data_IF_223472693627
#
_entry.id   IF_223472693627
#
_cell.length_a   1.000
_cell.length_b   1.000
_cell.length_c   1.000
_cell.angle_alpha   90.00
_cell.angle_beta   90.00
_cell.angle_gamma   90.00
#
_symmetry.space_group_name_H-M   'P 1'
#
loop_
_entity.id
_entity.type
_entity.pdbx_description
1 polymer ?
#
# COMPACT_ATOMS: atom_id res chain seq x y z
N UNK A 1 15.88 -4.59 -14.47
CA UNK A 1 15.15 -5.60 -15.19
C UNK A 1 15.16 -6.82 -15.35
N UNK A 2 14.65 -7.40 -15.25
CA UNK A 2 14.72 -9.33 -15.65
C UNK A 2 13.76 -9.46 -16.67
N UNK A 3 14.12 -9.59 -17.71
CA UNK A 3 13.46 -10.28 -19.03
C UNK A 3 13.87 -12.03 -19.31
N UNK A 4 12.80 -12.84 -18.83
CA UNK A 4 13.09 -14.25 -18.75
C UNK A 4 12.23 -15.19 -19.68
N UNK A 5 12.15 -14.18 -21.21
CA UNK A 5 11.14 -14.77 -22.32
C UNK A 5 10.26 -15.21 -22.44
N UNK A 6 9.16 -14.97 -21.29
CA UNK A 6 8.08 -14.95 -21.37
C UNK A 6 7.05 -14.47 -20.31
N UNK A 7 6.17 -13.72 -20.51
CA UNK A 7 4.95 -13.14 -19.45
C UNK A 7 4.73 -13.44 -18.40
N UNK A 8 4.71 -13.12 -17.33
CA UNK A 8 4.18 -13.83 -15.79
C UNK A 8 3.86 -12.51 -15.28
N UNK A 9 2.56 -13.28 -14.36
CA UNK A 9 1.59 -12.34 -13.29
C UNK A 9 2.14 -11.83 -12.02
N UNK A 10 2.59 -12.53 -11.94
CA UNK A 10 3.31 -12.56 -10.01
C UNK A 10 3.67 -11.39 -10.15
N UNK A 11 5.05 -10.91 -10.66
CA UNK A 11 5.59 -9.38 -10.32
C UNK A 11 5.00 -8.30 -10.44
N UNK A 12 3.87 -8.34 -11.09
CA UNK A 12 2.76 -7.29 -10.86
C UNK A 12 1.99 -7.59 -9.54
N UNK A 13 2.07 -8.47 -9.12
CA UNK A 13 0.83 -8.97 -8.00
C UNK A 13 1.45 -8.94 -7.00
N UNK A 14 3.18 -8.84 -7.04
CA UNK A 14 4.14 -8.37 -5.34
C UNK A 14 3.98 -7.27 -5.53
N UNK A 15 3.80 -6.17 -6.79
CA UNK A 15 4.13 -4.87 -6.31
C UNK A 15 3.18 -4.13 -5.93
N UNK A 16 1.93 -4.63 -6.85
CA UNK A 16 0.52 -3.28 -6.32
C UNK A 16 0.39 -3.14 -4.66
N UNK A 17 0.93 -4.14 -3.50
CA UNK A 17 0.43 -3.50 -2.31
C UNK A 17 1.09 -2.45 -1.89
N UNK A 18 2.70 -1.71 -2.70
CA UNK A 18 3.36 -0.83 -2.49
C UNK A 18 3.16 0.07 -3.22
N UNK A 19 2.36 -0.43 -4.21
CA UNK A 19 2.54 0.52 -5.46
C UNK A 19 0.54 1.62 -5.14
N UNK A 20 0.12 0.92 -4.65
CA UNK A 20 -1.15 1.51 -4.00
C UNK A 20 -1.14 2.56 -2.88
N UNK A 21 -0.17 1.76 -1.73
CA UNK A 21 0.36 2.71 -0.56
C UNK A 21 0.61 4.22 -0.97
N UNK A 22 1.68 3.76 -2.22
CA UNK A 22 2.22 4.47 -2.58
C UNK A 22 1.80 5.63 -3.42
N UNK A 23 0.84 5.35 -4.17
CA UNK A 23 -0.35 6.26 -4.65
C UNK A 23 -1.34 6.93 -3.38
N UNK A 24 -1.75 6.39 -2.60
CA UNK A 24 -1.92 7.16 -1.13
C UNK A 24 -1.35 8.16 -0.28
N UNK A 25 -0.15 7.92 -0.71
CA UNK A 25 0.75 9.33 -0.45
C UNK A 25 0.95 9.99 -1.88
N UNK A 26 0.64 9.98 -2.28
CA UNK A 26 0.90 11.22 -3.51
C UNK A 26 -0.95 11.66 -3.35
N UNK A 27 -2.24 11.09 -3.43
CA UNK A 27 -3.14 11.27 -3.47
C UNK A 27 -3.81 11.95 -2.15
N UNK A 28 -3.23 11.71 -0.57
CA UNK A 28 -2.86 12.49 0.44
C UNK A 28 -2.29 13.80 0.70
N UNK A 29 -1.06 14.10 -0.44
CA UNK A 29 -0.15 15.11 -0.80
C UNK A 29 -1.67 15.78 -1.22
N UNK A 30 -1.82 15.40 -2.29
CA UNK A 30 -3.25 16.22 -3.42
C UNK A 30 -3.75 16.69 -2.79
N UNK A 31 -5.16 16.07 -1.70
CA UNK A 31 -5.89 16.33 -1.09
C UNK A 31 -5.32 17.41 0.60
N UNK A 32 -4.15 17.66 0.67
CA UNK A 32 -3.76 18.46 1.77
C UNK A 32 -3.44 19.91 0.79
N UNK A 33 -3.59 19.62 -0.71
CA UNK A 33 -2.85 21.08 -0.70
C UNK A 33 -4.01 21.80 -1.83
N UNK A 34 -4.86 20.74 -2.21
CA UNK A 34 -6.19 21.19 -3.07
C UNK A 34 -6.46 22.75 -3.09
N UNK A 35 -6.50 23.74 -2.05
CA UNK A 35 -6.60 25.14 -2.16
C UNK A 35 -5.99 25.83 -2.93
N UNK A 36 -4.42 25.24 -2.92
CA UNK A 36 -3.29 25.90 -3.12
C UNK A 36 -3.06 25.82 -4.55
N UNK A 37 -2.80 24.23 -5.16
CA UNK A 37 -2.89 23.87 -6.35
C UNK A 37 -4.05 24.29 -7.64
N UNK A 38 -5.04 24.24 -6.86
CA UNK A 38 -6.65 25.20 -7.67
C UNK A 38 -6.16 26.57 -7.75
N UNK A 39 -5.44 27.01 -6.72
CA UNK A 39 -5.21 28.68 -6.77
C UNK A 39 -3.84 29.09 -8.18
N UNK A 40 -2.82 27.94 -8.22
CA UNK A 40 -2.02 28.16 -9.73
C UNK A 40 -2.43 27.58 -10.78
N UNK A 41 -3.78 26.39 -10.93
CA UNK A 41 -4.27 26.46 -11.93
C UNK A 41 -4.27 24.70 -12.31
N UNK A 42 -3.74 24.07 -11.05
CA UNK A 42 -3.14 22.55 -11.19
C UNK A 42 -3.99 21.74 -10.99
N UNK A 43 -4.76 20.71 -11.64
CA UNK A 43 -5.74 20.28 -11.69
C UNK A 43 -5.40 18.80 -11.07
N UNK A 44 -5.48 18.27 -9.67
CA UNK A 44 -5.20 16.68 -9.24
C UNK A 44 -6.35 15.97 -9.36
N UNK A 45 -6.57 14.60 -9.08
CA UNK A 45 -7.80 13.72 -8.89
C UNK A 45 -8.72 14.15 -7.48
N UNK A 46 -7.79 14.41 -6.56
CA UNK A 46 -8.99 14.88 -5.58
C UNK A 46 -9.39 16.65 -5.42
N UNK A 47 -8.71 17.58 -6.24
CA UNK A 47 -9.88 18.24 -6.70
C UNK A 47 -10.86 17.93 -7.55
N UNK A 48 -10.76 17.01 -8.50
CA UNK A 48 -11.70 17.11 -9.33
C UNK A 48 -13.15 15.65 -8.44
N UNK A 49 -12.62 15.32 -7.65
CA UNK A 49 -13.49 14.48 -6.66
C UNK A 49 -14.01 15.51 -5.65
N UNK A 50 -12.96 16.38 -5.11
CA UNK A 50 -13.44 16.86 -3.65
C UNK A 50 -12.94 16.25 -2.91
N UNK A 51 -13.07 16.13 -1.11
CA UNK A 51 -12.71 16.54 0.00
C UNK A 51 -13.47 15.05 -0.08
N UNK A 52 -14.65 14.90 -0.09
CA UNK A 52 -15.35 13.68 0.63
C UNK A 52 -14.84 12.34 -0.36
N UNK A 53 -15.39 12.46 -1.59
CA UNK A 53 -14.47 11.50 -1.86
C UNK A 53 -13.55 10.92 -2.32
N UNK A 54 -12.52 12.02 -2.46
CA UNK A 54 -10.89 11.81 -1.73
C UNK A 54 -10.79 11.09 -0.90
N UNK A 55 -11.33 11.21 0.44
CA UNK A 55 -11.39 10.45 1.29
C UNK A 55 -11.75 8.57 1.45
N UNK A 56 -12.58 8.47 0.59
CA UNK A 56 -13.23 7.52 0.07
C UNK A 56 -12.22 6.94 -0.75
N UNK A 57 -11.70 7.45 -2.06
CA UNK A 57 -10.71 7.52 -2.51
C UNK A 57 -9.22 6.57 -1.58
N UNK A 58 -8.43 7.51 -0.67
CA UNK A 58 -7.99 7.20 -0.21
C UNK A 58 -7.99 6.22 1.05
N UNK A 59 -9.14 6.17 1.32
CA UNK A 59 -9.51 4.81 2.26
C UNK A 59 -9.34 3.43 1.18
N UNK A 60 -9.71 3.86 0.08
CA UNK A 60 -9.61 2.13 -0.78
C UNK A 60 -8.15 1.87 -1.11
N UNK A 61 -7.29 2.84 -1.23
CA UNK A 61 -5.82 2.78 -1.71
C UNK A 61 -5.52 1.78 -0.46
N UNK A 62 -5.75 2.59 0.77
CA UNK A 62 -5.19 2.15 2.00
C UNK A 62 -5.29 0.73 2.30
N UNK A 63 -6.91 0.20 2.15
CA UNK A 63 -7.01 -0.89 2.41
C UNK A 63 -6.93 -2.35 1.28
N UNK A 64 -6.95 -1.97 -0.04
CA UNK A 64 -6.65 -2.82 -1.12
C UNK A 64 -5.31 -3.23 -1.17
N UNK A 65 -4.39 -2.94 -0.79
CA UNK A 65 -2.82 -3.89 -0.12
C UNK A 65 -3.11 -5.06 0.93
N UNK A 66 -4.11 -4.76 1.62
CA UNK A 66 -4.25 -5.84 2.50
C UNK A 66 -5.48 -6.95 1.97
N UNK A 67 -5.92 -6.92 0.89
CA UNK A 67 -6.56 -7.71 0.30
C UNK A 67 -5.87 -8.64 -0.21
N UNK A 68 -5.11 -8.02 -1.19
CA UNK A 68 -4.27 -8.68 -1.91
C UNK A 68 -2.86 -9.38 -1.61
N UNK A 69 -2.66 -9.06 0.32
CA UNK A 69 -1.43 -9.41 1.01
C UNK A 69 -2.35 -11.11 1.69
N UNK A 70 -3.73 -11.04 1.76
CA UNK A 70 -4.57 -11.73 2.29
C UNK A 70 -4.56 -12.96 1.08
N UNK A 71 -5.14 -12.29 -0.32
CA UNK A 71 -4.53 -13.43 -1.47
C UNK A 71 -3.38 -14.18 -1.72
N UNK A 72 -2.58 -13.80 -0.95
CA UNK A 72 -1.27 -13.57 -1.42
C UNK A 72 -0.85 -14.77 -0.25
N UNK A 73 -1.09 -14.42 0.76
CA UNK A 73 -1.47 -15.62 2.28
C UNK A 73 -1.35 -16.72 1.87
N UNK A 74 -3.11 -16.75 1.72
CA UNK A 74 -3.83 -17.96 1.05
C UNK A 74 -3.44 -18.84 0.01
N UNK A 75 -2.72 -18.33 -1.28
CA UNK A 75 -1.96 -19.01 -2.04
C UNK A 75 -0.61 -19.56 -1.99
N UNK A 76 0.09 -18.62 -1.32
CA UNK A 76 1.45 -18.55 -0.98
C UNK A 76 2.04 -19.51 -0.14
N UNK A 77 1.75 -18.61 0.78
CA UNK A 77 2.29 -19.07 2.08
C UNK A 77 1.93 -18.25 3.53
N UNK A 78 1.36 -18.68 4.97
CA UNK A 78 1.14 -18.39 5.79
C UNK A 78 1.83 -17.24 6.17
N UNK A 79 2.95 -17.48 6.20
CA UNK A 79 3.79 -16.28 6.68
C UNK A 79 3.88 -14.75 6.26
N UNK A 80 3.04 -15.00 5.34
CA UNK A 80 3.03 -13.24 4.87
C UNK A 80 1.65 -12.73 5.15
N UNK A 81 1.41 -13.23 6.49
CA UNK A 81 0.67 -12.44 7.39
C UNK A 81 1.19 -11.52 8.28
N UNK A 82 2.35 -11.22 8.48
CA UNK A 82 2.89 -10.45 8.88
C UNK A 82 2.58 -8.91 8.37
N UNK A 83 2.87 -8.54 7.43
CA UNK A 83 2.29 -7.24 6.90
C UNK A 83 0.84 -6.76 7.64
N UNK A 84 0.09 -7.72 7.77
CA UNK A 84 -1.17 -7.56 8.01
C UNK A 84 -0.75 -6.78 9.55
N UNK A 85 -0.29 -6.79 10.16
CA UNK A 85 -0.19 -6.28 11.29
C UNK A 85 -0.08 -4.82 11.48
N UNK A 86 0.14 -3.78 10.24
CA UNK A 86 0.08 -2.41 10.09
C UNK A 86 -1.50 -2.47 9.38
N UNK A 87 -2.48 -3.03 9.41
CA UNK A 87 -3.83 -2.73 9.35
C UNK A 87 -4.42 -1.42 10.43
N UNK A 88 -4.18 -1.65 11.91
CA UNK A 88 -4.70 -1.01 12.78
C UNK A 88 -3.74 0.45 12.77
N UNK A 89 -2.91 0.00 11.80
CA UNK A 89 -2.19 2.17 11.66
C UNK A 89 -2.71 2.48 10.22
N UNK A 90 -2.99 1.44 9.61
CA UNK A 90 -3.96 1.91 8.35
C UNK A 90 -5.23 2.82 8.88
N UNK A 91 -6.15 2.28 9.56
CA UNK A 91 -7.39 2.73 10.11
C UNK A 91 -7.28 3.98 10.82
N UNK A 92 -6.16 4.25 11.59
CA UNK A 92 -6.05 5.41 12.11
C UNK A 92 -5.68 6.48 11.33
N UNK A 93 -4.95 6.25 10.14
CA UNK A 93 -4.52 7.21 9.19
C UNK A 93 -5.95 7.42 8.15
N UNK A 94 -6.68 6.46 8.19
CA UNK A 94 -8.49 6.95 7.42
C UNK A 94 -9.21 8.11 7.91
N UNK A 95 -8.96 7.10 9.67
CA UNK A 95 -9.53 8.29 10.63
C UNK A 95 -9.14 9.52 10.39
N UNK A 96 -7.97 9.90 10.67
CA UNK A 96 -7.18 11.24 10.47
C UNK A 96 -7.41 11.76 9.14
N UNK A 97 -7.74 11.51 7.86
CA UNK A 97 -8.03 11.85 6.70
C UNK A 97 -9.37 12.37 7.02
N UNK A 98 -10.34 11.63 7.81
CA UNK A 98 -11.84 11.97 7.94
C UNK A 98 -12.17 12.99 9.03
N UNK A 99 -11.14 13.44 9.57
CA UNK A 99 -10.99 14.10 10.89
C UNK A 99 -10.36 15.59 10.63
N UNK A 100 -10.06 15.73 9.31
CA UNK A 100 -9.32 16.89 8.35
C UNK A 100 -7.81 17.26 8.87
N UNK A 101 -7.20 16.24 9.42
CA UNK A 101 -5.33 15.81 10.02
C UNK A 101 -4.59 15.92 8.52
N UNK A 102 -5.21 16.69 7.73
CA UNK A 102 -4.04 16.23 6.35
C UNK A 102 -2.38 17.27 6.42
N UNK A 103 -1.83 17.34 7.00
CA UNK A 103 -0.85 18.20 7.09
C UNK A 103 0.54 17.33 7.80
N UNK A 104 0.19 16.39 8.24
CA UNK A 104 1.34 15.12 8.27
C UNK A 104 1.03 14.02 7.69
N UNK A 105 -0.77 13.60 7.32
CA UNK A 105 -0.88 12.45 6.61
C UNK A 105 -0.48 11.38 5.60
N UNK A 106 0.55 12.62 4.62
CA UNK A 106 1.44 12.01 3.62
C UNK A 106 2.95 11.06 4.49
N UNK A 107 3.17 11.60 5.44
CA UNK A 107 4.08 11.51 5.92
C UNK A 107 4.46 10.79 7.00
N UNK A 108 3.06 10.60 7.40
CA UNK A 108 2.67 9.24 8.30
C UNK A 108 2.16 8.00 7.30
N UNK A 109 1.41 8.04 6.13
CA UNK A 109 1.32 7.27 4.98
C UNK A 109 2.32 6.43 4.84
N UNK A 110 3.32 7.48 4.46
CA UNK A 110 4.88 7.04 4.13
C UNK A 110 5.97 6.40 5.01
N UNK A 111 5.19 6.51 6.12
CA UNK A 111 5.84 5.47 7.35
C UNK A 111 4.95 4.22 7.00
N UNK A 112 3.36 4.25 6.84
CA UNK A 112 3.31 3.02 6.88
C UNK A 112 3.76 2.14 5.57
N UNK A 113 3.75 2.75 4.55
CA UNK A 113 4.62 2.26 3.59
C UNK A 113 5.75 1.48 3.26
N UNK A 114 6.82 2.59 4.33
CA UNK A 114 7.85 1.47 4.79
C UNK A 114 7.82 0.83 5.62
N UNK A 115 7.15 0.28 6.57
CA UNK A 115 6.74 -0.88 7.72
C UNK A 115 5.92 -1.99 6.77
N UNK A 116 5.17 -1.42 6.54
CA UNK A 116 4.31 -2.60 5.13
C UNK A 116 4.80 -3.35 4.26
N UNK A 117 6.05 -2.59 3.67
CA UNK A 117 7.02 -2.76 2.51
C UNK A 117 8.57 -3.70 3.32
N UNK A 118 8.39 -3.06 4.57
CA UNK A 118 9.99 -4.06 5.18
C UNK A 118 8.91 -5.24 6.09
N UNK A 119 7.99 -5.68 6.25
CA UNK A 119 7.39 -6.97 6.82
C UNK A 119 7.20 -7.73 5.85
N UNK A 120 6.84 -7.00 4.73
CA UNK A 120 6.01 -8.11 3.16
C UNK A 120 7.81 -8.55 2.56
N UNK A 121 8.80 -7.94 2.34
CA UNK A 121 9.88 -8.73 2.00
C UNK A 121 10.66 -9.56 3.25
N UNK A 122 10.28 -9.08 4.53
CA UNK A 122 10.93 -10.29 5.54
C UNK A 122 9.98 -11.60 5.49
N UNK A 123 8.73 -11.50 5.08
CA UNK A 123 7.22 -12.20 5.08
C UNK A 123 8.09 -13.48 3.61
N UNK A 124 8.60 -12.77 2.59
CA UNK A 124 9.33 -13.60 1.91
C UNK A 124 10.34 -14.20 1.73
N UNK A 125 10.96 -13.56 2.43
CA UNK A 125 12.51 -14.18 2.86
C UNK A 125 11.86 -15.68 3.63
N UNK A 126 11.21 -15.32 5.25
CA UNK A 126 11.00 -16.84 5.88
C UNK A 126 10.41 -17.21 4.73
N UNK A 127 9.41 -17.36 4.34
CA UNK A 127 8.83 -18.27 2.93
C UNK A 127 9.78 -19.05 2.33
N UNK A 128 10.61 -18.48 1.69
CA UNK A 128 11.53 -19.03 0.99
C UNK A 128 12.60 -19.30 1.99
N UNK A 129 13.00 -19.54 3.06
CA UNK A 129 14.04 -20.11 3.65
C UNK A 129 13.26 -21.38 3.99
N UNK A 130 12.42 -21.31 4.81
CA UNK A 130 11.48 -22.55 5.08
C UNK A 130 11.28 -23.18 3.88
N UNK A 131 10.37 -23.14 3.06
CA UNK A 131 10.66 -24.05 1.64
C UNK A 131 12.15 -24.75 1.28
N UNK A 132 12.90 -23.78 1.48
CA UNK A 132 14.33 -24.65 1.06
C UNK A 132 14.57 -25.50 2.06
N UNK A 133 14.41 -25.50 3.26
CA UNK A 133 14.66 -26.59 4.23
C UNK A 133 13.89 -27.75 4.06
N UNK A 134 12.49 -27.68 3.52
CA UNK A 134 11.52 -28.79 3.09
C UNK A 134 11.76 -29.39 1.91
N UNK A 135 12.74 -28.80 1.36
CA UNK A 135 13.20 -29.77 -0.32
C UNK A 135 14.79 -30.43 -0.45
N UNK A 136 14.95 -30.31 0.89
CA UNK A 136 16.30 -30.74 1.19
C UNK A 136 16.23 -32.26 2.43
N UNK A 137 14.95 -32.25 2.95
CA UNK A 137 14.28 -33.59 3.91
C UNK A 137 13.66 -34.33 2.91
N UNK A 138 13.88 -34.29 1.57
CA UNK A 138 13.27 -35.41 0.89
C UNK A 138 14.63 -35.45 0.08
#
# INVERSE_FOLDING_TARGET
MAQAGHYSIYPILYALPLTLNTEAILHSNNTRDMKHDLSVGILTLSILLGKRYSYYLYCLLMYSPYIIILYIMINISWYCFLPLLTIFYAYRLCEEFKNDELIKLPNRTALLNFLLGFLYILSIVITNTVRKEQQFLF
#
